data_IF_206620304619
#
_entry.id   IF_206620304619
#
_cell.length_a   1.000
_cell.length_b   1.000
_cell.length_c   1.000
_cell.angle_alpha   90.00
_cell.angle_beta   90.00
_cell.angle_gamma   90.00
#
_symmetry.space_group_name_H-M   'P 1'
#
loop_
_entity.id
_entity.type
_entity.pdbx_description
1 polymer ?
#
# COMPACT_ATOMS: atom_id res chain seq x y z
N UNK A 1 -43.93 8.14 -6.19
CA UNK A 1 -43.45 7.84 -5.02
C UNK A 1 -42.05 7.16 -5.75
N UNK A 2 -41.00 7.47 -5.20
CA UNK A 2 -39.79 6.57 -5.24
C UNK A 2 -39.04 6.08 -4.06
N UNK A 3 -39.25 4.85 -4.13
CA UNK A 3 -38.51 3.77 -2.80
C UNK A 3 -37.30 4.59 -2.64
N UNK A 4 -36.83 5.39 -1.58
CA UNK A 4 -35.73 5.26 -1.45
C UNK A 4 -35.22 3.74 -1.02
N UNK A 5 -34.08 3.41 -1.67
CA UNK A 5 -33.29 2.72 -1.54
C UNK A 5 -32.73 2.36 0.02
N UNK A 6 -32.39 1.63 0.67
CA UNK A 6 -32.43 1.28 2.14
C UNK A 6 -30.94 1.52 1.96
N UNK A 7 -29.69 2.69 1.80
CA UNK A 7 -28.37 3.06 2.02
C UNK A 7 -28.14 2.13 3.47
N UNK A 8 -27.38 0.92 3.32
CA UNK A 8 -27.07 0.14 4.32
C UNK A 8 -26.76 0.51 5.61
N UNK A 9 -27.11 0.07 6.86
CA UNK A 9 -27.05 0.35 7.96
C UNK A 9 -25.79 0.51 8.72
N UNK A 10 -25.50 1.56 9.09
CA UNK A 10 -24.21 2.14 9.71
C UNK A 10 -23.39 1.66 10.71
N UNK A 11 -22.55 1.02 10.83
CA UNK A 11 -22.01 0.43 11.78
C UNK A 11 -20.91 1.12 12.51
N UNK A 12 -21.19 1.05 13.85
CA UNK A 12 -19.92 1.98 14.31
C UNK A 12 -18.44 1.36 14.83
N UNK A 13 -17.54 2.50 13.95
CA UNK A 13 -15.92 2.13 13.66
C UNK A 13 -15.51 1.25 15.02
N UNK A 14 -15.75 1.22 16.06
CA UNK A 14 -15.57 0.58 17.27
C UNK A 14 -15.87 -0.84 17.14
N UNK A 15 -16.99 -0.75 16.67
CA UNK A 15 -17.32 -2.57 16.25
C UNK A 15 -16.42 -3.44 15.38
N UNK A 16 -15.42 -2.66 14.12
CA UNK A 16 -14.62 -2.82 13.48
C UNK A 16 -13.14 -3.69 14.20
N UNK A 17 -12.61 -4.81 13.93
CA UNK A 17 -11.34 -4.91 14.04
C UNK A 17 -10.28 -3.79 13.47
N UNK A 18 -8.83 -4.04 14.13
CA UNK A 18 -7.94 -2.93 14.01
C UNK A 18 -7.59 -3.22 12.25
N UNK A 19 -7.48 -4.35 11.86
CA UNK A 19 -7.13 -4.66 10.27
C UNK A 19 -8.24 -4.14 9.13
N UNK A 20 -9.44 -4.05 10.03
CA UNK A 20 -10.54 -3.97 9.17
C UNK A 20 -10.60 -2.59 8.68
N UNK A 21 -10.11 -1.59 9.56
CA UNK A 21 -10.43 -0.59 10.00
C UNK A 21 -8.90 0.51 9.05
N UNK A 22 -8.10 -0.71 9.50
CA UNK A 22 -6.96 -0.13 8.77
C UNK A 22 -6.66 -0.17 6.74
N UNK A 23 -7.89 -1.50 6.76
CA UNK A 23 -7.84 -1.57 5.15
C UNK A 23 -8.88 -0.80 4.63
N UNK A 24 -9.94 -0.06 5.46
CA UNK A 24 -10.75 0.79 5.01
C UNK A 24 -9.96 2.04 5.23
N UNK A 25 -8.96 2.73 5.54
CA UNK A 25 -8.52 3.85 5.67
C UNK A 25 -7.54 3.89 4.59
N UNK A 26 -6.94 2.72 4.70
CA UNK A 26 -6.30 2.34 3.63
C UNK A 26 -6.84 2.66 2.03
N UNK A 27 -7.80 2.09 1.66
CA UNK A 27 -8.59 1.83 0.43
C UNK A 27 -9.08 2.92 0.25
N UNK A 28 -10.12 4.44 1.59
CA UNK A 28 -10.48 5.56 1.20
C UNK A 28 -9.64 6.41 0.99
N UNK A 29 -8.08 6.11 1.80
CA UNK A 29 -7.29 7.22 0.75
C UNK A 29 -6.63 6.96 -0.26
N UNK A 30 -6.56 5.69 -0.92
CA UNK A 30 -6.56 5.80 -2.28
C UNK A 30 -7.55 5.98 -3.15
N UNK A 31 -8.65 5.96 -2.59
CA UNK A 31 -9.49 6.23 -3.94
C UNK A 31 -10.02 7.69 -3.72
N UNK A 32 -9.52 8.90 -3.17
CA UNK A 32 -9.84 9.72 -2.49
C UNK A 32 -8.86 10.60 -2.92
N UNK A 33 -7.82 10.41 -3.16
CA UNK A 33 -6.54 11.44 -3.69
C UNK A 33 -6.50 11.36 -5.07
N UNK A 34 -5.91 12.68 -5.76
CA UNK A 34 -5.82 13.21 -7.06
C UNK A 34 -4.91 12.05 -7.98
N UNK A 35 -5.71 11.97 -9.29
CA UNK A 35 -4.86 11.26 -10.39
C UNK A 35 -3.66 11.73 -10.20
N UNK A 36 -2.55 10.58 -10.56
CA UNK A 36 -1.51 10.52 -10.89
C UNK A 36 -0.26 11.04 -9.75
N UNK A 37 -0.85 11.68 -8.43
CA UNK A 37 -0.36 11.33 -7.06
C UNK A 37 0.78 10.33 -7.25
N UNK A 38 1.53 10.32 -5.95
CA UNK A 38 2.47 9.18 -5.34
C UNK A 38 1.96 9.44 -4.07
N UNK A 39 1.74 7.72 -3.55
CA UNK A 39 1.24 7.68 -2.22
C UNK A 39 1.64 6.43 -1.53
N UNK A 40 2.40 7.06 -0.08
CA UNK A 40 3.07 6.39 0.59
C UNK A 40 2.56 5.76 1.94
N UNK A 41 2.33 4.24 1.66
CA UNK A 41 2.18 3.53 3.11
C UNK A 41 3.01 2.77 3.90
N UNK A 42 3.16 3.37 5.40
CA UNK A 42 4.13 2.84 5.62
C UNK A 42 3.29 1.11 6.76
N UNK A 43 4.02 0.13 7.10
CA UNK A 43 3.98 -0.95 7.26
C UNK A 43 2.15 -1.30 6.83
N UNK A 44 2.06 -1.12 5.63
CA UNK A 44 0.55 -1.79 4.84
C UNK A 44 -0.11 -2.66 5.78
N UNK A 45 0.87 -3.71 6.37
CA UNK A 45 0.40 -4.75 6.75
C UNK A 45 0.14 -5.04 8.42
N UNK A 46 0.42 -4.21 8.58
CA UNK A 46 0.62 -4.34 10.30
C UNK A 46 -0.93 -4.47 11.11
N UNK A 47 -0.80 -5.61 11.78
CA UNK A 47 -2.45 -5.79 12.36
C UNK A 47 -3.23 -6.07 11.57
N UNK A 48 -2.74 -6.56 10.51
CA UNK A 48 -3.66 -7.63 9.65
C UNK A 48 -3.50 -9.27 9.35
N UNK A 49 -4.34 -10.36 10.30
CA UNK A 49 -4.32 -11.47 10.01
C UNK A 49 -3.88 -11.86 7.91
N UNK A 50 -3.10 -12.92 8.61
CA UNK A 50 -2.45 -13.23 7.20
C UNK A 50 -3.04 -13.84 5.81
N UNK A 51 -4.17 -14.19 6.00
CA UNK A 51 -5.13 -14.57 5.36
C UNK A 51 -5.87 -13.36 4.49
N UNK A 52 -5.96 -12.13 4.83
CA UNK A 52 -6.57 -11.11 4.40
C UNK A 52 -5.32 -9.94 3.71
N UNK A 53 -3.98 -9.98 3.60
CA UNK A 53 -3.19 -9.39 3.16
C UNK A 53 -3.11 -9.55 1.85
N UNK A 54 -3.59 -10.53 1.19
CA UNK A 54 -3.39 -10.74 -0.01
C UNK A 54 -4.50 -9.67 -0.89
N UNK A 55 -5.62 -9.67 0.29
CA UNK A 55 -7.30 -8.94 -0.28
C UNK A 55 -6.88 -7.61 -0.53
N UNK A 56 -6.55 -7.51 0.55
CA UNK A 56 -5.70 -6.11 0.41
C UNK A 56 -4.65 -5.54 -0.63
N UNK A 57 -3.94 -6.30 -0.66
CA UNK A 57 -2.57 -5.92 -1.70
C UNK A 57 -3.77 -5.61 -2.89
N UNK A 58 -4.60 -7.20 -3.22
CA UNK A 58 -5.13 -7.19 -4.59
C UNK A 58 -6.16 -5.45 -4.73
N UNK A 59 -6.97 -4.95 -3.58
CA UNK A 59 -7.45 -3.80 -3.74
C UNK A 59 -6.39 -2.88 -3.67
N UNK A 60 -5.17 -2.77 -3.40
CA UNK A 60 -4.79 -1.29 -3.60
C UNK A 60 -3.93 -1.21 -5.04
N UNK A 61 -3.80 -2.04 -5.30
CA UNK A 61 -3.69 -2.44 -6.78
C UNK A 61 -4.66 -2.42 -8.28
N UNK A 62 -5.81 -2.47 -7.84
CA UNK A 62 -6.86 -2.04 -8.30
C UNK A 62 -6.96 -0.72 -8.37
N UNK A 63 -6.82 -0.19 -6.62
CA UNK A 63 -6.72 1.57 -6.89
C UNK A 63 -5.84 2.16 -7.66
N UNK A 64 -4.63 1.43 -7.53
CA UNK A 64 -3.80 2.16 -8.51
C UNK A 64 -3.88 2.46 -9.82
N UNK A 65 -4.57 1.13 -10.65
CA UNK A 65 -5.00 1.29 -11.84
C UNK A 65 -6.26 2.32 -12.37
N UNK A 66 -7.30 2.04 -11.59
CA UNK A 66 -8.24 2.80 -11.66
C UNK A 66 -8.15 4.48 -11.42
N UNK A 67 -7.39 4.77 -10.44
CA UNK A 67 -7.30 5.99 -9.86
C UNK A 67 -5.86 6.77 -10.73
N UNK A 68 -5.22 6.10 -11.18
CA UNK A 68 -4.16 6.56 -12.03
C UNK A 68 -2.68 7.33 -11.36
N UNK A 69 -2.95 6.44 -10.26
CA UNK A 69 -2.00 6.41 -9.00
C UNK A 69 -0.89 5.60 -8.71
N UNK A 70 0.39 6.06 -8.12
CA UNK A 70 1.55 5.42 -7.84
C UNK A 70 1.31 5.34 -6.27
N UNK A 71 1.46 3.66 -6.08
CA UNK A 71 1.80 3.57 -4.19
C UNK A 71 3.10 2.90 -4.17
N UNK A 72 3.57 3.72 -3.06
CA UNK A 72 4.49 2.74 -2.39
C UNK A 72 4.19 1.94 -1.10
N UNK A 73 4.56 0.81 -0.88
CA UNK A 73 4.16 0.22 0.24
C UNK A 73 5.39 -0.34 1.19
N UNK A 74 5.55 -0.44 2.63
CA UNK A 74 6.89 -0.63 3.50
C UNK A 74 5.61 -2.03 4.17
N UNK A 75 6.70 -2.56 4.94
CA UNK A 75 6.39 -4.18 5.17
C UNK A 75 7.52 -4.87 5.92
N UNK A 76 7.08 -5.19 7.25
CA UNK A 76 8.22 -6.00 8.68
C UNK A 76 7.80 -7.59 8.33
N UNK A 77 6.73 -7.30 7.39
CA UNK A 77 6.63 -9.08 7.25
C UNK A 77 7.21 -9.69 6.00
N UNK A 78 8.37 -10.43 5.90
CA UNK A 78 8.89 -11.41 4.78
C UNK A 78 8.03 -12.01 3.94
N UNK A 79 6.92 -12.65 4.48
CA UNK A 79 6.02 -13.23 4.33
C UNK A 79 4.70 -12.42 2.82
N UNK A 80 5.19 -11.48 3.08
CA UNK A 80 4.18 -10.17 1.98
C UNK A 80 4.82 -10.11 0.87
N UNK A 81 6.26 -10.01 0.77
CA UNK A 81 6.81 -9.96 -0.54
C UNK A 81 6.63 -11.35 -0.94
N UNK A 82 5.87 -12.35 -0.91
CA UNK A 82 5.72 -13.48 -1.65
C UNK A 82 4.92 -13.65 -2.52
N UNK A 83 3.80 -12.27 -2.46
CA UNK A 83 2.85 -11.75 -3.42
C UNK A 83 3.46 -11.69 -4.78
N UNK A 84 2.71 -12.25 -5.76
CA UNK A 84 2.97 -12.14 -7.02
C UNK A 84 2.42 -10.72 -7.75
N UNK A 85 1.51 -10.32 -6.76
CA UNK A 85 0.90 -8.77 -7.17
C UNK A 85 1.52 -7.53 -6.79
N UNK A 86 2.56 -8.46 -5.86
CA UNK A 86 3.66 -7.06 -5.72
C UNK A 86 4.98 -6.86 -6.17
N UNK A 87 5.21 -8.21 -7.59
CA UNK A 87 6.25 -8.17 -8.05
C UNK A 87 6.40 -7.58 -9.84
N UNK A 88 5.89 -6.54 -9.66
CA UNK A 88 5.45 -5.56 -10.81
C UNK A 88 6.62 -4.88 -11.61
N UNK A 89 6.79 -4.20 -13.12
CA UNK A 89 7.91 -3.53 -13.00
C UNK A 89 8.01 -2.12 -12.54
N UNK A 90 8.75 -1.68 -11.37
CA UNK A 90 9.13 -0.88 -11.26
C UNK A 90 8.40 0.46 -10.56
N UNK A 91 7.02 0.42 -10.84
CA UNK A 91 6.32 1.67 -10.61
C UNK A 91 5.23 1.61 -9.19
N UNK A 92 5.23 0.33 -8.52
CA UNK A 92 4.35 -0.16 -7.68
C UNK A 92 4.77 -0.65 -6.58
N UNK A 93 6.12 -0.38 -5.79
CA UNK A 93 6.89 -1.55 -4.85
C UNK A 93 8.01 -0.75 -4.71
N UNK A 94 8.50 0.38 -3.69
CA UNK A 94 9.73 0.82 -3.58
C UNK A 94 10.17 -0.18 -1.88
N UNK A 95 10.99 -1.16 -2.24
CA UNK A 95 11.85 -1.57 -1.78
C UNK A 95 13.34 -0.68 -1.26
N UNK A 96 13.62 -0.88 -0.23
CA UNK A 96 14.97 0.06 0.13
C UNK A 96 15.78 0.39 -1.07
N UNK A 97 16.07 -0.70 -1.99
CA UNK A 97 16.85 -0.56 -3.57
C UNK A 97 16.29 0.78 -4.28
N UNK A 98 15.14 1.06 -4.16
CA UNK A 98 14.32 2.39 -4.74
C UNK A 98 14.46 3.57 -4.67
N UNK A 99 14.65 3.55 -3.56
CA UNK A 99 15.03 4.37 -2.65
C UNK A 99 16.76 4.67 -2.85
N UNK A 100 17.67 3.76 -3.05
CA UNK A 100 19.11 3.95 -3.32
C UNK A 100 18.84 4.18 -4.71
N UNK A 101 17.94 3.92 -5.59
CA UNK A 101 18.42 3.92 -7.08
C UNK A 101 17.46 5.57 -7.75
N UNK A 102 16.67 6.11 -7.01
CA UNK A 102 15.87 6.74 -7.53
C UNK A 102 15.66 8.11 -6.69
N UNK A 103 15.96 8.19 -5.24
CA UNK A 103 15.91 9.37 -4.40
C UNK A 103 17.42 9.50 -3.99
N UNK A 104 18.24 8.76 -3.91
CA UNK A 104 19.57 9.24 -3.39
C UNK A 104 20.62 8.87 -4.97
N UNK A 105 21.25 9.92 -5.81
CA UNK A 105 22.03 9.38 -6.83
C UNK A 105 23.35 9.01 -6.04
N UNK A 106 23.95 7.43 -6.60
CA UNK A 106 25.10 7.39 -5.96
C UNK A 106 25.23 6.39 -4.40
N UNK A 107 23.96 5.81 -3.89
CA UNK A 107 23.96 5.50 -2.69
C UNK A 107 24.52 4.21 -2.83
N UNK A 108 24.63 3.16 -3.68
CA UNK A 108 25.43 2.01 -3.45
C UNK A 108 26.97 2.47 -3.60
N UNK A 109 27.48 3.83 -4.32
CA UNK A 109 28.31 4.05 -4.18
C UNK A 109 29.27 4.67 -2.58
N UNK A 110 27.95 5.43 -2.00
CA UNK A 110 28.90 5.86 -0.82
C UNK A 110 28.97 4.43 0.44
N UNK A 111 27.76 3.71 -0.02
CA UNK A 111 28.04 2.15 0.98
C UNK A 111 29.54 1.68 0.63
N UNK A 112 29.78 1.40 -0.42
CA UNK A 112 30.82 0.79 -0.71
C UNK A 112 32.60 1.47 -0.20
N UNK A 113 32.19 3.52 -0.25
CA UNK A 113 32.98 3.51 0.36
C UNK A 113 33.36 3.59 1.90
N UNK A 114 31.87 3.28 2.53
CA UNK A 114 32.06 3.48 4.11
C UNK A 114 32.70 1.66 4.52
N UNK A 115 32.11 0.81 3.57
CA UNK A 115 32.74 -0.56 3.77
C UNK A 115 34.43 -0.66 3.41
N UNK A 116 35.25 -0.26 2.58
CA UNK A 116 36.72 -0.10 2.24
C UNK A 116 37.29 1.08 3.24
N UNK A 117 36.61 2.17 4.26
CA UNK A 117 37.42 2.78 5.05
C UNK A 117 37.56 2.35 6.47
#
# INVERSE_FOLDING_TARGET
>A
MRQYEQIGSSILANLLSDGTLRSLAVLTALETVEPHSLVVIEEFDNGLHPSRIQALIKAIVDCCQRQLINVVVTTHNPATLRYPELRGQLGELVTRRVIEQYLVPNFELERQKEALG
#
